data_IF_362029651268
#
_entry.id   IF_362029651268
#
_cell.length_a   1.000
_cell.length_b   1.000
_cell.length_c   1.000
_cell.angle_alpha   90.00
_cell.angle_beta   90.00
_cell.angle_gamma   90.00
#
_symmetry.space_group_name_H-M   'P 1'
#
loop_
_entity.id
_entity.type
_entity.pdbx_description
1 polymer ?
#
# COMPACT_ATOMS: atom_id res chain seq x y z
N UNK A 1 -2.12 5.77 -15.44
CA UNK A 1 -1.28 5.02 -14.18
C UNK A 1 -2.13 3.69 -13.33
N UNK A 2 -1.53 3.20 -12.65
CA UNK A 2 -2.10 2.12 -11.98
C UNK A 2 -2.16 2.39 -10.55
N UNK A 3 -3.37 2.47 -9.89
CA UNK A 3 -2.82 2.42 -8.36
C UNK A 3 -3.09 1.02 -7.48
N UNK A 4 -2.48 1.09 -6.26
CA UNK A 4 -2.56 -0.32 -5.85
C UNK A 4 -3.29 -0.78 -4.85
N UNK A 5 -4.03 0.39 -4.20
CA UNK A 5 -4.25 0.52 -2.58
C UNK A 5 -5.40 1.39 -2.86
N UNK A 6 -6.81 1.53 -2.99
CA UNK A 6 -7.97 1.77 -3.15
C UNK A 6 -8.80 1.46 -2.25
N UNK A 7 -9.65 1.74 -1.23
CA UNK A 7 -10.85 1.53 -0.46
C UNK A 7 -12.13 2.10 -1.11
N UNK A 8 -11.82 1.76 -2.78
CA UNK A 8 -13.37 2.24 -3.76
C UNK A 8 -14.47 1.44 -3.33
N UNK A 9 -14.43 0.00 -2.87
CA UNK A 9 -15.51 -0.78 -3.12
C UNK A 9 -16.77 -0.11 -2.00
N UNK A 10 -18.30 -0.33 -2.31
CA UNK A 10 -19.09 0.66 -1.23
C UNK A 10 -19.36 -0.53 -0.52
N UNK A 11 -19.51 0.30 0.97
CA UNK A 11 -20.38 -0.33 1.83
C UNK A 11 -19.56 -1.29 2.70
N UNK A 12 -18.43 -1.98 2.04
CA UNK A 12 -17.70 -2.77 2.76
C UNK A 12 -16.66 -3.09 3.77
N UNK A 13 -15.54 -1.50 4.20
CA UNK A 13 -14.90 -1.04 5.29
C UNK A 13 -15.01 0.41 4.81
N UNK A 14 -14.17 1.27 6.11
CA UNK A 14 -14.08 2.61 6.01
C UNK A 14 -14.25 3.55 5.25
N UNK A 15 -14.30 2.90 3.72
CA UNK A 15 -13.60 3.46 2.48
C UNK A 15 -14.69 4.07 2.07
N UNK A 16 -15.42 3.98 0.78
CA UNK A 16 -16.42 4.22 0.26
C UNK A 16 -17.74 3.68 0.79
N UNK A 17 -18.90 4.83 0.99
CA UNK A 17 -19.99 4.56 1.51
C UNK A 17 -20.89 3.74 1.24
N UNK A 18 -20.94 4.02 -0.51
CA UNK A 18 -21.97 3.69 -1.27
C UNK A 18 -21.75 3.74 -2.82
N UNK A 19 -22.64 3.18 -3.86
CA UNK A 19 -21.92 3.18 -4.79
C UNK A 19 -22.08 4.64 -5.62
N UNK A 20 -22.33 5.63 -5.23
CA UNK A 20 -22.19 6.91 -5.66
C UNK A 20 -20.96 7.38 -4.81
N UNK A 21 -20.90 7.37 -3.78
CA UNK A 21 -19.20 7.95 -3.46
C UNK A 21 -18.41 6.86 -4.81
N UNK A 22 -18.50 5.47 -4.67
CA UNK A 22 -17.01 5.04 -5.40
C UNK A 22 -17.27 5.32 -7.03
N UNK A 23 -18.24 5.46 -7.72
CA UNK A 23 -18.50 6.23 -9.03
C UNK A 23 -18.02 7.59 -8.95
N UNK A 24 -18.05 8.71 -7.82
CA UNK A 24 -17.47 9.62 -8.03
C UNK A 24 -15.97 9.40 -7.65
N UNK A 25 -15.60 8.68 -7.29
CA UNK A 25 -14.26 8.35 -6.46
C UNK A 25 -13.42 7.90 -8.08
N UNK A 26 -13.79 6.94 -8.63
CA UNK A 26 -13.36 6.50 -9.84
C UNK A 26 -13.67 7.71 -11.21
N UNK A 27 -14.27 8.87 -11.30
CA UNK A 27 -13.70 9.87 -11.85
C UNK A 27 -12.71 10.63 -11.25
N UNK A 28 -12.54 10.92 -10.06
CA UNK A 28 -11.38 11.61 -9.28
C UNK A 28 -10.51 10.93 -10.07
N UNK A 29 -9.76 9.64 -9.79
CA UNK A 29 -9.07 9.04 -10.61
C UNK A 29 -8.80 8.88 -11.88
N UNK A 30 -9.81 9.01 -12.61
CA UNK A 30 -9.94 9.15 -14.30
C UNK A 30 -9.21 10.57 -14.17
N UNK A 31 -9.78 11.38 -13.69
CA UNK A 31 -9.45 13.00 -14.11
C UNK A 31 -7.58 12.84 -13.55
N UNK A 32 -7.40 12.41 -12.55
CA UNK A 32 -5.67 12.31 -12.02
C UNK A 32 -5.29 11.59 -13.14
N UNK A 33 -5.54 10.82 -14.13
CA UNK A 33 -4.82 9.91 -15.10
C UNK A 33 -4.78 8.77 -14.79
N UNK A 34 -5.55 7.81 -13.52
CA UNK A 34 -5.49 6.56 -12.78
C UNK A 34 -6.28 5.49 -14.50
N UNK A 35 -6.03 5.12 -14.49
CA UNK A 35 -6.53 3.65 -15.52
C UNK A 35 -6.84 2.90 -15.38
N UNK A 36 -5.94 2.21 -13.90
CA UNK A 36 -6.45 1.16 -13.01
C UNK A 36 -6.42 1.37 -11.76
N UNK A 37 -7.06 0.51 -10.72
CA UNK A 37 -7.54 0.88 -9.21
C UNK A 37 -7.59 -0.66 -9.06
N UNK A 38 -6.35 -1.06 -8.05
CA UNK A 38 -6.72 -2.61 -7.38
C UNK A 38 -7.57 -1.86 -6.13
N UNK A 39 -8.98 -2.42 -6.27
CA UNK A 39 -9.69 -2.04 -5.08
C UNK A 39 -8.89 -3.44 -3.32
N UNK A 40 -8.28 -2.41 -2.57
CA UNK A 40 -8.23 -3.31 -1.01
C UNK A 40 -8.60 -3.19 -0.27
N UNK A 41 -9.78 -3.60 -0.03
CA UNK A 41 -10.67 -2.92 1.49
C UNK A 41 -10.00 -4.08 2.12
N UNK A 42 -10.10 -3.81 3.69
CA UNK A 42 -9.67 -4.48 4.27
C UNK A 42 -9.90 -5.58 4.81
N UNK A 43 -9.27 -6.31 5.31
CA UNK A 43 -9.34 -7.56 6.04
C UNK A 43 -8.51 -7.62 7.02
N UNK A 44 -9.68 -7.61 8.42
CA UNK A 44 -9.35 -7.66 9.44
C UNK A 44 -10.40 -8.71 10.23
N UNK A 45 -9.61 -9.52 10.83
CA UNK A 45 -10.30 -10.46 11.90
C UNK A 45 -11.00 -9.85 12.88
N UNK A 46 -12.64 -9.76 13.16
CA UNK A 46 -13.27 -9.15 14.28
C UNK A 46 -13.80 -7.59 13.70
N UNK A 47 -13.46 -7.00 12.69
CA UNK A 47 -14.16 -6.14 12.36
C UNK A 47 -14.26 -5.95 10.89
N UNK A 48 -13.30 -6.30 9.77
CA UNK A 48 -13.91 -6.37 8.51
C UNK A 48 -13.44 -7.89 7.86
N UNK A 49 -13.97 -8.69 7.71
CA UNK A 49 -13.92 -10.21 7.13
C UNK A 49 -14.49 -10.28 5.37
N UNK A 50 -14.49 -9.19 4.65
CA UNK A 50 -13.94 -9.15 3.58
C UNK A 50 -13.62 -10.35 2.94
N UNK A 51 -13.93 -11.62 2.87
CA UNK A 51 -13.29 -12.58 1.92
C UNK A 51 -13.11 -12.29 0.12
N UNK A 52 -11.98 -12.49 -0.16
CA UNK A 52 -11.60 -12.30 -1.30
C UNK A 52 -12.34 -12.55 -2.43
N UNK A 53 -13.36 -13.53 -2.22
CA UNK A 53 -14.62 -13.96 -3.24
C UNK A 53 -15.68 -12.87 -3.48
N UNK A 54 -16.37 -12.30 -1.99
CA UNK A 54 -16.91 -11.22 -1.76
C UNK A 54 -16.52 -9.91 -2.18
N UNK A 55 -15.05 -9.92 -2.27
CA UNK A 55 -14.36 -8.27 -2.66
C UNK A 55 -14.60 -8.49 -4.48
N UNK A 56 -14.23 -9.88 -5.16
CA UNK A 56 -13.95 -10.19 -6.45
C UNK A 56 -15.77 -9.71 -6.95
N UNK A 57 -16.81 -10.06 -6.67
CA UNK A 57 -17.94 -10.27 -6.69
C UNK A 57 -18.44 -8.31 -6.82
N UNK A 58 -18.12 -7.38 -5.73
CA UNK A 58 -18.18 -6.25 -5.63
C UNK A 58 -17.83 -5.74 -6.69
N UNK A 59 -16.00 -6.02 -6.59
CA UNK A 59 -15.43 -5.48 -8.22
C UNK A 59 -15.98 -5.63 -9.85
N UNK A 60 -16.75 -6.80 -9.58
CA UNK A 60 -17.41 -6.91 -10.99
C UNK A 60 -18.89 -6.12 -11.00
N UNK A 61 -19.64 -5.78 -9.80
CA UNK A 61 -20.46 -4.87 -10.10
C UNK A 61 -20.38 -3.36 -10.35
N UNK A 62 -18.81 -2.95 -9.66
CA UNK A 62 -18.64 -1.26 -9.50
C UNK A 62 -18.30 -1.51 -10.95
N UNK A 63 -17.32 -2.58 -11.68
CA UNK A 63 -16.59 -2.59 -12.74
C UNK A 63 -18.26 -1.62 -14.27
N UNK A 64 -19.06 -2.93 -14.16
CA UNK A 64 -20.52 -3.12 -14.80
C UNK A 64 -21.29 -1.80 -14.99
N UNK A 65 -20.97 -0.99 -13.23
CA UNK A 65 -21.81 0.39 -13.15
C UNK A 65 -20.58 1.71 -13.46
N UNK A 66 -19.24 1.36 -13.30
CA UNK A 66 -18.59 2.11 -14.37
C UNK A 66 -18.30 2.54 -15.63
N UNK A 67 -18.83 1.12 -16.56
CA UNK A 67 -18.83 1.19 -17.86
C UNK A 67 -20.51 1.88 -17.98
N UNK A 68 -21.39 1.51 -17.68
CA UNK A 68 -22.78 2.26 -18.13
C UNK A 68 -22.68 3.54 -17.46
N UNK A 69 -21.66 4.16 -16.69
CA UNK A 69 -21.67 5.69 -16.61
C UNK A 69 -20.51 6.12 -17.17
N UNK A 70 -19.68 5.61 -18.21
CA UNK A 70 -18.53 5.79 -19.13
C UNK A 70 -17.77 6.67 -18.96
N UNK A 71 -17.05 5.80 -17.23
CA UNK A 71 -15.87 5.76 -16.73
C UNK A 71 -15.11 4.97 -16.99
N UNK A 72 -13.51 5.45 -17.67
CA UNK A 72 -12.78 4.94 -18.23
C UNK A 72 -11.79 4.30 -16.89
N UNK A 73 -12.10 3.36 -16.33
CA UNK A 73 -11.16 2.59 -15.08
C UNK A 73 -11.55 1.29 -14.51
N UNK A 74 -10.45 0.54 -15.17
CA UNK A 74 -10.80 -0.73 -14.49
C UNK A 74 -10.05 -1.15 -13.17
N UNK A 75 -11.17 -1.47 -12.64
CA UNK A 75 -11.06 -2.15 -10.60
C UNK A 75 -10.70 -3.54 -10.71
N UNK A 76 -9.48 -3.56 -10.21
CA UNK A 76 -9.23 -4.41 -10.15
C UNK A 76 -8.92 -5.62 -8.74
N UNK A 77 -9.64 -6.94 -8.15
CA UNK A 77 -9.63 -7.24 -7.10
C UNK A 77 -7.92 -7.60 -6.01
N UNK A 78 -8.23 -7.03 -4.81
CA UNK A 78 -6.94 -7.13 -4.06
C UNK A 78 -7.50 -6.81 -2.52
N UNK A 79 -6.94 -6.98 -1.65
CA UNK A 79 -6.91 -6.40 -0.25
C UNK A 79 -5.93 -5.96 0.44
N UNK A 80 -6.46 -5.60 1.48
CA UNK A 80 -5.16 -4.78 2.92
C UNK A 80 -5.49 -5.87 3.63
N UNK A 81 -4.64 -6.48 4.45
CA UNK A 81 -4.48 -7.46 5.03
C UNK A 81 -3.72 -6.81 6.31
N UNK A 82 -4.71 -6.96 7.37
CA UNK A 82 -4.10 -6.68 8.85
C UNK A 82 -3.61 -7.74 9.47
N UNK A 83 -2.45 -8.09 9.48
CA UNK A 83 -1.75 -9.17 9.80
C UNK A 83 -1.83 -9.36 11.37
N UNK A 84 -2.23 -11.01 10.94
CA UNK A 84 -2.13 -11.87 12.43
C UNK A 84 -1.74 -13.07 12.46
N UNK A 85 -1.67 -13.99 13.65
CA UNK A 85 -1.33 -15.30 13.65
C UNK A 85 -2.05 -16.69 13.26
N UNK A 86 -3.42 -15.96 12.26
CA UNK A 86 -4.56 -16.57 11.76
C UNK A 86 -4.47 -16.42 9.80
N UNK A 87 -3.41 -15.07 10.06
CA UNK A 87 -3.36 -14.95 8.35
C UNK A 87 -3.05 -15.93 7.73
N UNK A 88 -2.24 -17.04 7.82
CA UNK A 88 -1.81 -17.86 7.00
C UNK A 88 -2.66 -18.97 7.00
N UNK A 89 -3.80 -19.31 7.86
CA UNK A 89 -4.65 -20.13 7.55
C UNK A 89 -5.32 -19.93 7.02
N UNK A 90 -5.88 -18.18 7.13
CA UNK A 90 -6.89 -17.45 6.04
C UNK A 90 -6.38 -17.66 4.86
N UNK A 91 -5.30 -17.54 4.39
CA UNK A 91 -4.53 -18.01 3.32
C UNK A 91 -4.72 -19.36 2.39
N UNK A 92 -4.39 -20.17 3.42
CA UNK A 92 -4.62 -21.63 2.84
C UNK A 92 -5.97 -21.98 2.50
N UNK A 93 -6.94 -21.58 3.33
CA UNK A 93 -8.11 -21.52 2.87
C UNK A 93 -8.57 -20.64 1.82
N UNK A 94 -7.91 -20.01 0.71
CA UNK A 94 -8.11 -19.17 0.31
C UNK A 94 -8.83 -17.50 0.67
N UNK A 95 -9.51 -17.77 1.67
CA UNK A 95 -10.32 -16.36 2.00
C UNK A 95 -9.30 -15.34 2.00
N UNK A 96 -7.99 -15.23 1.88
CA UNK A 96 -6.95 -14.05 1.37
C UNK A 96 -6.21 -14.13 0.16
N UNK A 97 -6.19 -13.02 -0.64
CA UNK A 97 -5.10 -13.06 -1.93
C UNK A 97 -4.62 -11.97 -1.80
N UNK A 98 -3.32 -12.30 -3.18
CA UNK A 98 -2.75 -11.25 -3.24
C UNK A 98 -3.57 -9.85 -4.22
N UNK A 99 -2.63 -8.68 -4.22
CA UNK A 99 -3.48 -7.66 -5.45
C UNK A 99 -3.53 -8.51 -6.59
N UNK A 100 -4.80 -8.79 -7.17
CA UNK A 100 -5.09 -9.06 -8.52
C UNK A 100 -5.01 -10.51 -8.42
N UNK A 101 -4.94 -11.27 -7.23
CA UNK A 101 -4.70 -12.49 -7.55
C UNK A 101 -3.57 -12.96 -7.56
N UNK A 102 -2.13 -12.55 -7.54
CA UNK A 102 -0.95 -12.77 -7.42
C UNK A 102 -0.68 -13.13 -6.12
N UNK A 103 0.53 -12.94 -6.04
CA UNK A 103 1.73 -13.45 -4.77
C UNK A 103 1.61 -12.52 -4.25
N UNK A 104 1.92 -11.31 -4.92
CA UNK A 104 2.03 -9.80 -4.10
C UNK A 104 1.29 -9.37 -3.05
N UNK A 105 1.09 -9.39 -1.44
CA UNK A 105 0.13 -9.27 -0.51
C UNK A 105 0.51 -8.34 -0.09
N UNK A 106 -0.50 -7.21 -0.13
CA UNK A 106 -0.73 -6.08 0.95
C UNK A 106 -0.80 -6.06 2.38
N UNK A 107 -0.06 -5.82 3.46
CA UNK A 107 -0.21 -6.17 4.59
C UNK A 107 0.31 -5.27 5.19
N UNK A 108 -0.66 -4.72 6.11
CA UNK A 108 -0.89 -3.64 7.27
C UNK A 108 -1.06 -4.17 8.56
N UNK A 109 -0.38 -3.11 9.63
CA UNK A 109 0.34 -3.26 11.07
C UNK A 109 -0.89 -2.29 11.78
N UNK A 110 -1.07 -2.43 13.73
CA UNK A 110 -1.29 -1.78 13.99
C UNK A 110 -0.16 -0.17 14.13
N UNK A 111 -0.77 0.80 13.80
CA UNK A 111 -0.16 2.10 13.53
C UNK A 111 0.83 2.72 14.83
N UNK A 112 0.55 2.06 15.86
CA UNK A 112 1.02 2.47 16.85
C UNK A 112 2.82 1.72 17.51
N UNK A 113 1.81 0.48 17.61
CA UNK A 113 2.65 -0.77 18.06
C UNK A 113 3.49 -1.50 17.13
N UNK A 114 5.16 -1.99 17.28
CA UNK A 114 5.64 -2.26 16.31
C UNK A 114 5.16 -4.22 16.60
N UNK A 115 4.28 -4.74 15.72
CA UNK A 115 4.24 -6.28 15.76
C UNK A 115 5.20 -7.46 16.14
N UNK A 116 5.19 -7.80 17.36
CA UNK A 116 6.01 -8.50 17.68
C UNK A 116 6.60 -9.55 17.03
N UNK A 117 5.26 -10.51 16.21
CA UNK A 117 5.03 -11.92 15.63
C UNK A 117 5.23 -11.64 14.23
N UNK A 118 5.27 -10.58 13.59
CA UNK A 118 4.93 -10.52 11.92
C UNK A 118 6.00 -10.47 11.52
N UNK A 119 7.51 -11.08 11.81
CA UNK A 119 8.34 -11.21 10.98
C UNK A 119 8.38 -13.01 10.97
N UNK A 120 7.68 -13.49 11.89
CA UNK A 120 7.56 -15.26 11.84
C UNK A 120 6.49 -15.32 10.88
N UNK A 121 5.31 -14.38 10.99
CA UNK A 121 4.20 -15.00 10.23
C UNK A 121 4.38 -14.58 8.72
N UNK A 122 5.33 -13.51 8.20
CA UNK A 122 5.75 -12.78 7.16
C UNK A 122 6.81 -14.17 6.84
N UNK A 123 7.40 -14.84 7.65
CA UNK A 123 8.64 -15.99 7.18
C UNK A 123 7.08 -16.92 6.65
N UNK A 124 6.40 -17.74 7.47
CA UNK A 124 5.86 -18.71 6.64
C UNK A 124 4.95 -18.23 5.49
N UNK A 125 4.06 -17.00 5.46
CA UNK A 125 4.10 -16.54 4.19
C UNK A 125 4.58 -16.60 2.87
N UNK A 126 6.07 -15.94 3.17
CA UNK A 126 7.05 -16.49 2.07
C UNK A 126 7.40 -18.00 1.75
N UNK A 127 7.14 -18.35 2.52
CA UNK A 127 7.32 -20.31 2.44
C UNK A 127 6.00 -20.94 1.75
N UNK A 128 4.95 -19.90 1.29
CA UNK A 128 4.22 -20.24 0.39
C UNK A 128 4.16 -19.50 -1.15
N UNK A 129 5.17 -18.74 -1.48
CA UNK A 129 5.11 -18.15 -2.19
C UNK A 129 4.97 -16.61 -2.24
N UNK A 130 3.99 -15.99 -1.09
CA UNK A 130 3.75 -14.79 -0.96
C UNK A 130 4.65 -13.92 -0.88
N UNK A 131 5.00 -12.84 -1.95
CA UNK A 131 5.96 -11.53 -1.87
C UNK A 131 5.09 -10.16 -0.53
N UNK A 132 5.59 -9.78 0.49
CA UNK A 132 4.92 -9.36 1.34
C UNK A 132 5.03 -7.67 0.91
N UNK A 133 4.22 -6.75 0.60
CA UNK A 133 3.86 -5.36 0.55
C UNK A 133 4.00 -5.00 1.77
N UNK A 134 4.63 -4.12 2.70
CA UNK A 134 4.22 -3.09 3.87
C UNK A 134 3.24 -1.96 3.33
N UNK A 135 2.36 -1.88 3.48
CA UNK A 135 1.61 -1.04 3.53
C UNK A 135 1.92 0.24 4.45
N UNK A 136 1.74 1.61 3.86
CA UNK A 136 2.50 3.22 4.07
C UNK A 136 2.58 3.18 5.58
N UNK A 137 4.16 2.46 5.57
CA UNK A 137 5.34 2.01 6.47
C UNK A 137 5.34 3.37 7.05
N UNK A 138 5.60 4.77 6.49
CA UNK A 138 5.19 6.08 7.30
C UNK A 138 4.48 6.72 7.62
N UNK A 139 3.49 5.90 8.19
CA UNK A 139 2.36 5.93 8.86
C UNK A 139 2.13 5.42 10.25
N UNK A 140 3.50 4.44 10.34
CA UNK A 140 3.74 4.01 11.66
C UNK A 140 4.27 4.89 12.73
N UNK A 141 3.93 4.77 13.78
CA UNK A 141 4.45 6.30 14.61
C UNK A 141 6.15 5.11 15.36
N UNK A 142 5.82 4.43 15.28
CA UNK A 142 7.29 3.54 15.56
C UNK A 142 8.15 3.37 14.66
N UNK A 143 7.82 3.83 13.08
CA UNK A 143 9.02 3.76 11.81
C UNK A 143 9.07 5.05 11.86
N UNK A 144 8.13 6.25 12.04
CA UNK A 144 8.40 7.51 11.92
C UNK A 144 9.38 7.89 13.17
N UNK A 145 9.84 7.77 14.67
CA UNK A 145 11.04 7.58 15.84
C UNK A 145 11.75 7.14 14.82
N UNK A 146 12.06 5.94 14.58
CA UNK A 146 13.09 5.02 14.03
C UNK A 146 12.54 4.07 12.87
N UNK A 147 13.65 4.98 11.58
CA UNK A 147 13.33 4.38 10.57
C UNK A 147 14.00 2.77 10.57
N UNK A 148 15.37 2.77 11.34
CA UNK A 148 16.02 1.26 11.42
C UNK A 148 15.02 0.22 11.61
N UNK A 149 13.92 0.49 11.92
CA UNK A 149 12.61 -0.59 12.74
C UNK A 149 12.72 -1.46 11.02
N UNK A 150 12.47 -0.56 10.03
CA UNK A 150 12.27 -1.35 9.23
C UNK A 150 13.38 -2.37 8.15
N UNK A 151 14.36 -2.62 8.61
CA UNK A 151 15.35 -2.98 8.42
C UNK A 151 15.42 -4.48 8.85
N UNK A 152 14.56 -4.62 9.60
CA UNK A 152 14.14 -5.85 9.61
C UNK A 152 13.06 -6.52 8.69
N UNK A 153 11.74 -5.81 8.15
CA UNK A 153 11.37 -5.99 7.39
C UNK A 153 12.22 -5.75 5.89
N UNK A 154 13.49 -5.28 5.40
CA UNK A 154 14.08 -5.44 4.51
C UNK A 154 14.85 -6.67 4.66
N UNK A 155 15.82 -7.52 5.69
CA UNK A 155 16.07 -8.26 6.05
C UNK A 155 15.00 -9.48 5.13
N UNK A 156 13.86 -9.76 5.83
CA UNK A 156 12.69 -10.74 5.31
C UNK A 156 12.50 -9.82 3.45
N UNK A 157 13.37 -9.44 2.72
CA UNK A 157 12.44 -8.59 1.44
C UNK A 157 11.35 -8.65 1.36
N UNK A 158 11.09 -7.46 2.26
CA UNK A 158 10.00 -7.14 1.30
C UNK A 158 9.68 -6.24 1.18
N UNK A 159 8.41 -6.08 0.32
CA UNK A 159 8.52 -4.42 -0.24
C UNK A 159 7.93 -3.55 0.22
N UNK A 160 8.03 -2.35 -0.29
CA UNK A 160 7.56 -1.32 0.58
C UNK A 160 6.23 -0.13 -0.34
N UNK A 161 5.18 -0.09 -0.13
CA UNK A 161 3.98 1.09 -0.68
C UNK A 161 4.23 2.38 0.38
N UNK A 162 4.44 3.63 -0.24
CA UNK A 162 3.90 4.38 0.62
C UNK A 162 2.55 5.41 0.02
N UNK A 163 2.38 6.61 0.53
CA UNK A 163 1.10 7.11 0.48
C UNK A 163 1.06 8.15 -0.27
N UNK A 164 0.38 8.19 -1.49
CA UNK A 164 0.69 9.51 -2.15
C UNK A 164 0.16 10.71 -1.31
N UNK A 165 -0.64 10.50 -0.72
CA UNK A 165 -1.08 11.44 0.59
C UNK A 165 -0.18 12.07 1.71
N UNK A 166 0.61 10.98 1.66
CA UNK A 166 1.99 11.10 2.72
C UNK A 166 3.02 11.82 2.51
N UNK A 167 3.22 11.74 0.90
CA UNK A 167 4.08 12.61 0.26
C UNK A 167 3.81 14.10 -0.19
N UNK A 168 2.30 13.93 -0.83
CA UNK A 168 1.62 15.66 -0.74
C UNK A 168 1.73 16.66 0.48
N UNK A 169 1.54 15.63 1.98
CA UNK A 169 1.91 16.58 3.12
C UNK A 169 0.37 15.84 3.62
N UNK A 170 -0.96 15.38 2.89
CA UNK A 170 -2.28 15.04 3.51
C UNK A 170 -2.11 14.85 5.07
N UNK A 171 -1.30 13.30 5.24
CA UNK A 171 -1.51 12.96 6.50
C UNK A 171 -0.21 13.71 8.02
N UNK A 172 -0.42 14.73 7.21
CA UNK A 172 0.65 16.13 8.10
C UNK A 172 1.90 15.64 8.00
N UNK A 173 3.19 16.92 8.42
CA UNK A 173 4.34 17.10 7.95
C UNK A 173 5.22 15.80 8.93
N UNK A 174 5.10 15.26 9.83
CA UNK A 174 5.41 14.01 10.52
C UNK A 174 5.76 12.84 9.62
N UNK A 175 4.44 12.69 9.31
CA UNK A 175 4.72 11.99 7.82
C UNK A 175 5.06 11.94 6.86
N UNK A 176 4.61 12.96 6.49
CA UNK A 176 5.42 13.46 4.95
C UNK A 176 6.91 13.43 5.35
N UNK A 177 7.62 14.74 6.38
CA UNK A 177 8.73 13.96 6.80
C UNK A 177 9.87 12.87 6.80
N UNK A 178 8.87 11.68 6.82
CA UNK A 178 9.24 10.12 7.42
C UNK A 178 9.00 9.81 5.30
N UNK A 179 7.64 10.06 5.00
CA UNK A 179 8.02 9.23 3.38
C UNK A 179 9.09 10.31 2.42
N UNK A 180 9.61 10.91 2.78
CA UNK A 180 10.75 11.66 1.80
C UNK A 180 12.00 11.01 2.38
N UNK A 181 11.92 10.84 3.80
CA UNK A 181 13.66 10.04 4.12
C UNK A 181 13.55 8.94 2.84
N UNK A 182 12.94 7.93 3.69
CA UNK A 182 12.05 6.37 3.08
C UNK A 182 12.66 6.73 1.18
N UNK A 183 11.93 7.98 0.51
CA UNK A 183 12.64 7.72 -0.49
C UNK A 183 14.19 8.29 -0.98
N UNK A 184 14.11 8.86 -0.17
CA UNK A 184 15.94 9.23 0.01
C UNK A 184 16.82 7.90 0.39
N UNK A 185 17.05 6.94 1.11
CA UNK A 185 16.72 5.77 1.00
C UNK A 185 16.71 4.63 0.39
N UNK A 186 15.74 5.11 -0.31
CA UNK A 186 15.54 4.07 -1.62
C UNK A 186 14.21 2.91 -0.76
N UNK A 187 13.52 3.07 0.28
CA UNK A 187 12.95 2.39 0.81
C UNK A 187 11.50 2.45 0.62
N UNK A 188 11.23 2.53 -0.87
CA UNK A 188 9.68 2.63 -1.57
C UNK A 188 10.17 1.65 -2.84
N UNK A 189 8.95 1.16 -2.62
CA UNK A 189 9.05 -0.02 -4.55
C UNK A 189 7.17 0.54 -5.22
N UNK A 190 6.38 0.95 -3.78
CA UNK A 190 5.31 1.94 -4.77
C UNK A 190 4.91 2.79 -4.37
N UNK A 191 3.85 3.57 -4.99
CA UNK A 191 3.09 4.43 -4.35
C UNK A 191 1.69 4.53 -4.98
N UNK A 192 0.62 4.11 -3.88
CA UNK A 192 -0.51 4.58 -4.11
C UNK A 192 -1.81 5.66 -3.48
N UNK A 193 -2.93 5.23 -3.64
CA UNK A 193 -3.52 6.68 -3.25
C UNK A 193 -4.20 6.19 -1.45
N UNK A 194 -4.20 5.24 -1.36
CA UNK A 194 -4.84 4.37 0.48
C UNK A 194 -5.85 5.73 0.26
N UNK A 195 -6.84 5.97 -0.66
CA UNK A 195 -8.11 6.50 -0.67
C UNK A 195 -9.58 6.06 -0.29
N UNK A 196 -10.02 6.80 0.40
CA UNK A 196 -11.31 6.46 0.86
C UNK A 196 -12.30 7.35 0.82
N UNK A 197 -12.26 8.57 0.53
CA UNK A 197 -13.18 9.74 0.36
C UNK A 197 -12.88 10.56 -0.76
N UNK A 198 -13.83 11.24 -1.09
CA UNK A 198 -14.06 12.47 -2.31
C UNK A 198 -13.16 13.54 -2.23
N UNK A 199 -12.37 14.23 -0.32
CA UNK A 199 -11.96 15.33 -0.29
C UNK A 199 -10.50 14.50 -0.01
N UNK A 200 -10.16 14.49 1.32
CA UNK A 200 -8.55 14.75 1.96
C UNK A 200 -7.80 13.44 1.57
N UNK A 201 -8.56 12.17 1.51
CA UNK A 201 -7.88 11.15 1.35
C UNK A 201 -9.03 10.34 -0.32
N UNK A 202 -8.66 11.36 -1.12
CA UNK A 202 -8.91 11.05 -2.71
C UNK A 202 -8.18 10.43 -3.59
N UNK A 203 -8.41 9.68 -4.80
CA UNK A 203 -7.82 8.51 -5.48
C UNK A 203 -7.10 9.27 -6.38
N UNK A 204 -5.93 10.29 -5.83
CA UNK A 204 -4.76 10.86 -6.89
C UNK A 204 -3.08 10.32 -6.67
N UNK A 205 -2.71 10.40 -7.53
CA UNK A 205 -1.38 9.91 -7.80
C UNK A 205 -0.66 10.95 -8.12
N UNK A 206 -0.93 11.33 -9.32
CA UNK A 206 -0.12 12.18 -9.92
C UNK A 206 0.64 13.29 -9.72
N UNK A 207 0.29 13.94 -8.58
CA UNK A 207 1.21 15.26 -7.65
C UNK A 207 2.21 14.53 -6.87
N UNK A 208 1.74 13.60 -6.03
CA UNK A 208 3.09 12.87 -5.23
C UNK A 208 4.10 11.66 -6.52
N UNK A 209 3.46 11.22 -7.81
CA UNK A 209 4.44 10.52 -8.52
C UNK A 209 5.42 12.08 -8.89
N UNK A 210 4.99 13.30 -9.56
CA UNK A 210 5.48 14.09 -9.95
C UNK A 210 6.81 14.88 -9.25
N UNK A 211 6.29 14.51 -7.88
CA UNK A 211 7.22 15.24 -6.55
C UNK A 211 8.67 14.04 -6.29
N UNK A 212 8.28 13.06 -6.49
CA UNK A 212 9.27 11.91 -6.94
C UNK A 212 9.78 11.79 -8.03
N UNK A 213 9.39 12.36 -9.48
CA UNK A 213 10.10 11.82 -10.56
C UNK A 213 10.91 13.08 -10.78
N UNK A 214 10.65 14.53 -10.15
CA UNK A 214 11.63 15.38 -9.98
C UNK A 214 13.06 15.65 -8.94
N UNK A 215 12.43 14.37 -7.99
CA UNK A 215 13.73 14.72 -7.30
C UNK A 215 14.41 12.94 -7.80
N UNK A 216 14.40 12.05 -8.41
CA UNK A 216 14.63 10.74 -8.82
C UNK A 216 13.89 10.23 -9.52
N UNK A 217 14.39 10.56 -10.94
CA UNK A 217 13.43 9.76 -12.17
C UNK A 217 13.33 8.21 -12.41
N UNK A 218 14.80 8.18 -11.80
CA UNK A 218 15.06 6.15 -12.05
C UNK A 218 13.59 5.50 -11.09
N UNK A 219 13.64 6.32 -9.55
CA UNK A 219 13.08 5.87 -8.67
C UNK A 219 11.17 5.90 -9.24
N UNK A 220 11.28 7.13 -10.15
CA UNK A 220 9.68 7.10 -10.52
C UNK A 220 9.48 5.75 -11.72
N UNK A 221 10.72 5.76 -12.34
CA UNK A 221 10.42 4.66 -13.59
C UNK A 221 10.16 3.16 -13.25
N UNK A 222 10.84 3.24 -11.79
CA UNK A 222 10.76 1.86 -11.05
C UNK A 222 9.90 1.51 -10.99
N UNK A 223 8.82 2.44 -10.32
CA UNK A 223 7.46 2.83 -9.42
C UNK A 223 6.81 2.39 -10.50
N UNK A 224 6.37 3.56 -11.58
CA UNK A 224 5.50 2.93 -12.61
C UNK A 224 5.48 1.40 -13.22
N UNK A 225 6.39 0.97 -13.30
CA UNK A 225 7.28 -0.54 -13.84
C UNK A 225 6.34 -1.56 -13.00
N UNK A 226 7.12 -1.30 -11.58
CA UNK A 226 6.61 -2.38 -10.92
C UNK A 226 5.08 -2.69 -10.77
N UNK A 227 3.91 -1.30 -10.75
CA UNK A 227 2.87 -1.29 -10.49
C UNK A 227 2.16 -1.98 -11.40
N UNK A 228 2.69 -2.13 -12.88
CA UNK A 228 2.35 -2.81 -14.00
C UNK A 228 2.89 -4.48 -14.14
N UNK A 229 4.31 -4.71 -13.38
CA UNK A 229 4.64 -5.89 -13.20
C UNK A 229 4.09 -7.10 -12.53
N UNK A 230 3.92 -6.30 -11.02
CA UNK A 230 2.78 -7.14 -10.36
C UNK A 230 1.66 -7.51 -10.25
N UNK A 231 0.59 -6.84 -11.07
CA UNK A 231 -0.36 -7.05 -11.03
C UNK A 231 -0.39 -8.61 -12.21
N UNK A 232 0.83 -8.65 -13.12
CA UNK A 232 0.63 -9.76 -13.78
C UNK A 232 1.49 -10.74 -13.67
N UNK A 233 1.94 -10.64 -12.04
CA UNK A 233 2.26 -11.74 -10.91
C UNK A 233 4.22 -12.05 -11.30
N UNK A 234 4.55 -11.04 -11.91
CA UNK A 234 5.89 -10.70 -12.82
C UNK A 234 6.79 -10.41 -11.71
N UNK A 235 8.03 -11.37 -11.28
CA UNK A 235 9.19 -11.35 -10.81
C UNK A 235 9.98 -9.69 -10.74
N UNK A 236 9.69 -8.98 -9.93
CA UNK A 236 10.22 -7.68 -9.33
C UNK A 236 11.61 -7.55 -8.88
N UNK A 237 12.62 -6.80 -9.92
CA UNK A 237 14.02 -6.69 -8.58
C UNK A 237 13.85 -6.09 -7.67
N UNK A 238 14.08 -6.78 -6.36
CA UNK A 238 14.79 -6.21 -5.21
C UNK A 238 15.67 -5.41 -4.76
N UNK A 239 15.50 -3.95 -5.09
CA UNK A 239 16.40 -3.19 -4.78
C UNK A 239 16.83 -2.27 -3.37
N UNK A 240 15.85 -2.55 -1.98
CA UNK A 240 15.55 -1.78 -1.27
C UNK A 240 17.15 -1.96 -0.06
N UNK A 241 17.78 -1.49 0.37
CA UNK A 241 18.98 -1.32 1.33
C UNK A 241 18.71 -0.84 2.86
N UNK A 242 19.68 -1.88 3.68
CA UNK A 242 19.27 -1.24 4.86
C UNK A 242 19.74 0.25 5.16
N UNK A 243 18.77 0.37 6.02
CA UNK A 243 18.70 1.89 6.50
C UNK A 243 20.11 2.48 7.47
N UNK A 244 20.89 2.96 7.49
CA UNK A 244 21.85 3.65 8.07
C UNK A 244 21.74 4.51 8.49
N UNK A 245 21.80 4.81 10.29
CA UNK A 245 21.71 6.45 10.42
C UNK A 245 22.67 6.79 10.77
N UNK A 246 22.94 8.03 10.12
CA UNK A 246 24.25 8.72 9.93
C UNK A 246 24.44 9.28 11.50
N UNK A 247 24.57 8.74 12.25
CA UNK A 247 25.76 8.98 13.65
C UNK A 247 25.94 10.37 13.52
N UNK A 248 25.58 11.30 13.83
CA UNK A 248 25.66 13.44 13.90
C UNK A 248 26.98 13.34 14.81
N UNK A 249 27.63 14.26 14.48
CA UNK A 249 29.13 14.37 15.71
C UNK A 249 29.04 14.92 16.39
N UNK A 250 27.39 15.46 17.43
CA UNK A 250 26.78 15.30 18.81
C UNK A 250 26.72 13.62 19.29
N UNK A 251 27.06 12.89 18.89
CA UNK A 251 26.82 11.51 19.59
C UNK A 251 28.33 11.31 20.49
N UNK A 252 29.35 12.36 20.82
CA UNK A 252 30.77 12.03 21.32
C UNK A 252 30.53 12.99 22.70
N UNK A 253 29.70 13.98 22.62
CA UNK A 253 29.28 14.55 24.30
C UNK A 253 28.23 13.93 25.11
N UNK A 254 28.16 12.46 24.90
CA UNK A 254 26.97 11.90 25.67
C UNK A 254 27.56 10.73 26.38
N UNK A 255 29.04 10.64 27.17
CA UNK A 255 29.05 9.91 28.04
C UNK A 255 30.11 10.26 28.73
N UNK A 256 29.87 10.72 29.77
CA UNK A 256 30.30 10.99 31.16
C UNK A 256 29.81 9.66 31.97
#
# INVERSE_FOLDING_TARGET
MIDIHCHILPGIDDGSKDIDISLEMLRIAEEDGISKIVATPHFYRGHYENEYQDVIKSVEELNKLASKNNIDVEVLPGQEIYLDKYTLKYYKEKKLKGLNDTKYMLIEFSMMDYPKDALDIIYELKLQGIKPIIAHPERYIYVQDDLTILNDFINEQCYFQLNSGSITGVFGKKVQKTSMKLIEYGVCDFVASDAHTLGRRSPKLKEALMIIHNKNKSLYEKIIENNCEILNDKEICYTNKKIKVKRGFLGIFKRR
#
